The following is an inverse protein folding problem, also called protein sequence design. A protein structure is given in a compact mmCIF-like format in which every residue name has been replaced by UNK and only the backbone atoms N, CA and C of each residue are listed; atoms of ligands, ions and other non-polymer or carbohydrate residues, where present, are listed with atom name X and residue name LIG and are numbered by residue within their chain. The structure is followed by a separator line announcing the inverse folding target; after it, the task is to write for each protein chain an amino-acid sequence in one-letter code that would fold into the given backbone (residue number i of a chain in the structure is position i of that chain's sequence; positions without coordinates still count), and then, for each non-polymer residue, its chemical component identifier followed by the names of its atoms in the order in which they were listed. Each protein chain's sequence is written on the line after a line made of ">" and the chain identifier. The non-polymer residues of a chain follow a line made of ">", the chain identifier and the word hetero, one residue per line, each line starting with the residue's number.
data_IF_416424388671
#
_entry.id   IF_416424388671
#
_cell.length_a   1.000
_cell.length_b   1.000
_cell.length_c   1.000
_cell.angle_alpha   90.00
_cell.angle_beta   90.00
_cell.angle_gamma   90.00
#
_symmetry.space_group_name_H-M   'P 1'
#
loop_
_entity.id
_entity.type
_entity.pdbx_description
1 polymer ?
#
# COMPACT_ATOMS: atom_id res chain seq x y z
N UNK A 1 20.59 4.31 1.90
CA UNK A 1 20.00 3.45 1.20
C UNK A 1 19.11 2.84 2.33
N UNK A 2 18.50 1.73 1.09
CA UNK A 2 17.10 1.02 1.93
C UNK A 2 17.68 0.44 2.82
N UNK A 3 16.69 0.53 3.91
CA UNK A 3 17.07 -0.72 4.23
C UNK A 3 15.92 -2.25 5.08
N UNK A 4 14.51 -1.53 4.43
CA UNK A 4 13.87 -2.80 4.43
C UNK A 4 12.33 -2.22 3.36
N UNK A 5 11.84 -3.18 3.29
CA UNK A 5 10.44 -3.12 2.70
C UNK A 5 9.72 -2.41 3.82
N UNK A 6 8.85 -1.43 3.93
CA UNK A 6 7.84 -0.98 5.01
C UNK A 6 6.34 -1.29 4.96
N UNK A 7 6.05 -0.86 3.75
CA UNK A 7 4.86 -1.82 3.62
C UNK A 7 4.53 -2.07 1.83
N UNK A 8 3.79 -2.60 1.36
CA UNK A 8 3.55 -3.23 0.45
C UNK A 8 1.82 -2.67 -0.10
N UNK A 9 1.29 -2.02 -1.03
CA UNK A 9 -0.41 -1.28 -0.71
C UNK A 9 -0.87 -1.85 -2.24
N UNK A 10 -1.85 -2.85 -2.04
CA UNK A 10 -2.86 -3.46 -3.00
C UNK A 10 -4.12 -2.73 -3.19
N UNK A 11 -4.54 -2.73 -4.44
CA UNK A 11 -5.71 -1.97 -4.42
C UNK A 11 -6.74 -3.11 -4.86
N UNK A 12 -7.91 -2.96 -4.24
CA UNK A 12 -9.09 -4.30 -4.00
C UNK A 12 -9.96 -3.61 -4.60
N UNK A 13 -11.00 -4.29 -5.26
CA UNK A 13 -12.80 -3.63 -5.31
C UNK A 13 -13.11 -3.73 -3.80
N UNK A 14 -12.80 -4.98 -3.30
CA UNK A 14 -13.94 -5.27 -2.11
C UNK A 14 -12.88 -5.71 -1.18
N UNK A 15 -12.78 -4.93 -0.29
CA UNK A 15 -11.92 -5.28 1.41
C UNK A 15 -11.93 -6.54 2.47
N UNK A 16 -13.42 -6.44 1.98
CA UNK A 16 -13.77 -7.59 3.06
C UNK A 16 -13.47 -9.07 2.08
N UNK A 17 -14.24 -9.44 1.02
CA UNK A 17 -13.28 -10.23 0.64
C UNK A 17 -12.01 -10.43 0.04
N UNK A 18 -11.23 -9.57 0.21
CA UNK A 18 -9.49 -9.59 -0.23
C UNK A 18 -9.47 -10.14 0.92
N UNK A 19 -9.62 -9.41 2.24
CA UNK A 19 -9.07 -9.82 3.43
C UNK A 19 -9.20 -11.04 3.95
N UNK A 20 -10.36 -11.65 3.76
CA UNK A 20 -10.66 -12.81 3.87
C UNK A 20 -9.38 -13.48 3.09
N UNK A 21 -9.08 -13.37 1.90
CA UNK A 21 -8.77 -14.27 1.09
C UNK A 21 -7.12 -14.03 1.34
N UNK A 22 -6.80 -13.19 1.88
CA UNK A 22 -5.16 -12.76 2.12
C UNK A 22 -5.16 -13.35 3.42
N UNK A 23 -5.58 -13.26 4.23
CA UNK A 23 -5.99 -14.06 5.73
C UNK A 23 -5.68 -15.02 5.77
N UNK A 24 -5.98 -15.91 4.43
CA UNK A 24 -6.30 -17.32 4.47
C UNK A 24 -4.66 -18.01 3.67
N UNK A 25 -4.30 -17.07 2.69
CA UNK A 25 -2.94 -16.83 1.56
C UNK A 25 -1.68 -16.74 2.79
N UNK A 26 -1.83 -15.40 3.87
CA UNK A 26 -0.75 -15.34 4.63
C UNK A 26 -0.55 -16.19 5.94
N UNK A 27 -1.50 -16.86 5.86
CA UNK A 27 -1.99 -17.44 7.53
C UNK A 27 -2.19 -16.54 8.76
N UNK A 28 -2.32 -15.52 8.42
CA UNK A 28 -1.82 -14.27 9.67
C UNK A 28 -3.67 -13.55 9.83
N UNK A 29 -4.02 -13.10 11.11
CA UNK A 29 -5.16 -12.17 11.31
C UNK A 29 -5.19 -10.60 10.36
N UNK A 30 -5.49 -9.91 9.83
CA UNK A 30 -5.78 -8.08 9.89
C UNK A 30 -6.26 -7.62 11.30
N UNK A 31 -5.59 -6.44 10.75
CA UNK A 31 -5.76 -5.37 11.94
C UNK A 31 -7.56 -4.94 11.47
N UNK A 32 -7.64 -4.32 12.29
CA UNK A 32 -9.23 -3.73 12.04
C UNK A 32 -8.64 -2.80 10.77
N UNK A 33 -10.28 -2.89 9.75
CA UNK A 33 -10.46 -2.05 8.95
C UNK A 33 -10.30 -0.32 9.40
N UNK A 34 -9.81 0.48 8.90
CA UNK A 34 -9.96 1.91 8.85
C UNK A 34 -9.86 2.17 7.92
N UNK A 35 -10.79 3.72 7.90
CA UNK A 35 -10.96 4.94 7.12
C UNK A 35 -9.98 5.94 6.97
N UNK A 36 -9.68 6.05 5.92
CA UNK A 36 -8.44 7.46 5.37
C UNK A 36 -9.15 8.80 4.74
N UNK A 37 -10.15 9.40 5.19
CA UNK A 37 -10.93 9.97 4.63
C UNK A 37 -10.50 11.07 3.77
N UNK A 38 -9.09 11.59 3.81
CA UNK A 38 -8.24 12.26 3.18
C UNK A 38 -7.49 11.78 1.66
N UNK A 39 -7.55 10.87 2.13
CA UNK A 39 -7.47 9.59 0.70
C UNK A 39 -8.62 9.03 -0.14
N UNK A 40 -9.96 9.26 0.47
CA UNK A 40 -10.72 8.35 0.31
C UNK A 40 -10.76 6.75 -0.12
N UNK A 41 -10.49 6.30 1.00
CA UNK A 41 -10.38 5.09 1.07
C UNK A 41 -10.31 4.31 2.33
N UNK A 42 -10.22 2.96 2.66
CA UNK A 42 -10.73 2.14 3.58
C UNK A 42 -9.52 1.20 3.73
N UNK A 43 -8.74 0.91 4.74
CA UNK A 43 -7.25 0.52 4.43
C UNK A 43 -7.74 -1.39 5.60
N UNK A 44 -6.77 -2.01 5.42
CA UNK A 44 -6.46 -3.22 5.89
C UNK A 44 -5.24 -3.37 6.07
N UNK A 45 -4.76 -3.60 7.17
CA UNK A 45 -3.17 -4.45 6.98
C UNK A 45 -3.04 -5.37 7.63
N UNK A 46 -2.01 -6.32 7.43
CA UNK A 46 -1.62 -7.28 8.05
C UNK A 46 0.24 -7.22 8.12
N UNK A 47 0.28 -7.67 9.35
CA UNK A 47 1.68 -7.46 9.71
C UNK A 47 2.74 -9.08 9.16
N UNK A 48 3.58 -9.10 8.30
CA UNK A 48 4.30 -9.94 7.45
C UNK A 48 5.55 -9.88 8.06
N UNK A 49 6.11 -10.62 8.90
CA UNK A 49 7.41 -10.16 9.57
C UNK A 49 8.31 -8.82 9.55
N UNK A 50 6.99 -8.39 10.22
CA UNK A 50 7.59 -6.78 10.16
C UNK A 50 7.42 -5.80 8.83
N UNK A 51 6.87 -6.53 7.80
CA UNK A 51 6.20 -5.87 7.00
C UNK A 51 4.54 -5.63 6.80
N UNK A 52 4.68 -4.73 6.44
CA UNK A 52 3.13 -4.50 6.42
C UNK A 52 2.46 -4.58 4.93
N UNK A 53 1.29 -5.42 4.60
CA UNK A 53 0.38 -5.64 3.56
C UNK A 53 -0.56 -4.62 3.37
N UNK A 54 -0.63 -3.20 3.02
CA UNK A 54 -2.09 -2.83 3.12
C UNK A 54 -3.36 -3.23 1.57
N UNK A 55 -4.37 -3.48 2.27
CA UNK A 55 -5.43 -3.63 1.34
C UNK A 55 -5.81 -2.62 1.37
N UNK A 56 -6.56 -1.70 -0.34
CA UNK A 56 -6.87 -0.35 -0.28
C UNK A 56 -8.29 -0.31 -1.17
N UNK A 57 -9.22 -0.08 -0.37
CA UNK A 57 -10.72 -0.04 -1.06
C UNK A 57 -11.17 1.14 -0.92
N UNK A 58 -11.26 1.92 -2.45
CA UNK A 58 -11.94 3.29 -2.40
C UNK A 58 -12.95 3.29 -2.11
N UNK A 59 -13.35 4.63 -1.14
CA UNK A 59 -14.41 4.62 -0.53
C UNK A 59 -15.24 6.02 -1.79
N UNK A 60 -15.12 6.10 -2.79
CA UNK A 60 -16.07 6.84 -3.67
C UNK A 60 -15.05 7.00 -5.21
N UNK A 61 -15.80 7.13 -6.22
CA UNK A 61 -15.12 6.86 -7.41
C UNK A 61 -14.21 8.66 -7.74
N UNK A 62 -13.70 9.34 -6.60
CA UNK A 62 -13.03 10.42 -6.73
C UNK A 62 -11.05 9.77 -5.89
N UNK A 63 -11.83 8.63 -5.77
CA UNK A 63 -10.35 8.04 -4.84
C UNK A 63 -9.62 7.88 -6.10
N UNK A 64 -8.14 8.29 -5.94
CA UNK A 64 -6.75 7.73 -6.79
C UNK A 64 -7.10 6.63 -6.55
N UNK A 65 -7.31 5.74 -6.19
CA UNK A 65 -7.59 4.05 -5.85
C UNK A 65 -8.37 3.63 -6.86
N UNK A 66 -9.54 4.38 -6.86
CA UNK A 66 -10.78 4.21 -7.63
C UNK A 66 -10.47 4.28 -9.05
N UNK A 67 -9.56 5.25 -9.52
CA UNK A 67 -9.07 5.71 -11.01
C UNK A 67 -7.88 4.16 -11.96
N UNK A 68 -7.25 4.01 -10.15
CA UNK A 68 -6.15 2.88 -10.19
C UNK A 68 -6.51 1.75 -11.00
N UNK A 69 -8.02 1.77 -9.97
CA UNK A 69 -8.46 0.12 -10.77
C UNK A 69 -9.55 0.03 -11.87
N UNK A 70 -10.03 1.12 -11.77
CA UNK A 70 -10.42 1.37 -13.40
C UNK A 70 -9.77 1.24 -14.52
N UNK A 71 -8.51 1.59 -14.43
CA UNK A 71 -7.50 1.85 -15.47
C UNK A 71 -6.50 0.24 -15.81
N UNK A 72 -6.28 -0.38 -14.73
CA UNK A 72 -5.45 -1.15 -14.74
C UNK A 72 -6.02 -2.27 -13.36
N UNK A 73 -6.93 -2.53 -13.31
CA UNK A 73 -7.75 -3.63 -12.33
C UNK A 73 -7.10 -3.46 -10.76
N UNK A 74 -7.62 -4.38 -10.17
CA UNK A 74 -7.34 -4.49 -8.45
C UNK A 74 -6.15 -4.92 -8.85
N UNK A 75 -5.00 -4.69 -7.92
CA UNK A 75 -3.66 -5.15 -7.52
C UNK A 75 -2.47 -4.54 -6.93
N UNK A 76 -1.26 -4.25 -7.32
CA UNK A 76 -0.02 -3.96 -6.63
C UNK A 76 -0.13 -2.85 -7.08
N UNK A 77 -0.41 -1.48 -6.07
CA UNK A 77 -0.04 -0.26 -6.02
C UNK A 77 0.90 0.66 -5.38
N UNK A 78 1.98 0.25 -5.01
CA UNK A 78 3.01 0.70 -4.20
C UNK A 78 3.54 -0.32 -3.66
N UNK A 79 5.03 0.03 -3.37
CA UNK A 79 5.99 -0.24 -2.32
C UNK A 79 6.40 0.59 -1.52
N UNK A 80 6.52 0.83 -0.24
CA UNK A 80 7.30 1.78 0.38
C UNK A 80 8.60 1.50 1.08
N UNK A 81 9.87 2.10 0.87
CA UNK A 81 10.51 1.52 1.52
C UNK A 81 11.13 2.30 2.77
N UNK A 82 11.55 1.91 3.54
CA UNK A 82 11.86 2.49 4.69
C UNK A 82 13.79 3.24 4.60
N UNK A 83 14.17 4.07 4.33
CA UNK A 83 15.32 4.30 4.65
C UNK A 83 16.06 5.50 5.77
N UNK A 84 17.40 5.16 6.36
CA UNK A 84 17.76 5.94 6.64
C UNK A 84 18.22 7.39 6.48
N UNK A 85 17.30 8.38 6.81
CA UNK A 85 17.73 9.83 6.10
C UNK A 85 17.18 9.99 4.95
N UNK A 86 15.86 10.41 4.83
CA UNK A 86 15.06 10.58 3.81
C UNK A 86 15.35 11.97 2.51
N UNK A 87 15.88 12.56 3.82
CA UNK A 87 16.47 13.91 2.55
C UNK A 87 18.13 13.40 1.87
N UNK A 88 18.62 12.29 2.34
CA UNK A 88 20.07 12.13 1.59
C UNK A 88 19.62 11.14 0.95
N UNK A 89 18.83 10.22 0.73
CA UNK A 89 18.52 9.29 -0.33
C UNK A 89 17.73 10.02 -1.25
N UNK A 90 16.73 11.01 -1.31
CA UNK A 90 16.19 12.30 -2.38
C UNK A 90 17.90 12.74 -3.05
N UNK A 91 18.25 12.88 -2.20
CA UNK A 91 19.95 13.68 -2.97
C UNK A 91 20.83 12.89 -4.02
N UNK A 92 20.87 12.04 -3.64
CA UNK A 92 21.38 10.07 -4.13
C UNK A 92 20.71 10.15 -5.11
N UNK A 93 19.55 9.77 -5.29
CA UNK A 93 18.90 9.47 -5.96
C UNK A 93 18.45 10.52 -7.33
N UNK A 94 18.61 11.55 -6.53
CA UNK A 94 18.34 12.66 -7.59
C UNK A 94 20.05 12.39 -8.65
N UNK A 95 20.75 12.74 -8.12
CA UNK A 95 22.00 12.77 -8.18
C UNK A 95 22.53 11.24 -9.59
N UNK A 96 21.92 10.52 -9.02
CA UNK A 96 21.50 9.28 -9.61
C UNK A 96 21.06 9.04 -11.07
N UNK A 97 20.28 10.54 -11.34
CA UNK A 97 19.07 10.57 -12.77
C UNK A 97 17.72 10.35 -12.24
N UNK A 98 17.53 9.49 -10.93
CA UNK A 98 15.80 9.36 -10.60
C UNK A 98 15.20 10.28 -10.78
N UNK A 99 14.07 10.51 -11.55
CA UNK A 99 12.77 11.48 -11.04
C UNK A 99 11.94 11.51 -9.84
N UNK A 100 12.05 12.20 -9.20
CA UNK A 100 11.33 12.52 -8.02
C UNK A 100 9.73 13.09 -8.10
#
# INVERSE_FOLDING_TARGET
>A
MAEKIDHIGIAVADLKAASEAFSLLLGVQPGLPEEVPEQKVRVVFFDVGGVHVELLEPTCPESTIAGFIEKRGPGLHHVAFAVNGIESELARLTEGGARL
#
